data_IF_921591857825
#
_entry.id   IF_921591857825
#
_cell.length_a   1.000
_cell.length_b   1.000
_cell.length_c   1.000
_cell.angle_alpha   90.00
_cell.angle_beta   90.00
_cell.angle_gamma   90.00
#
_symmetry.space_group_name_H-M   'P 1'
#
loop_
_entity.id
_entity.type
_entity.pdbx_description
1 polymer ?
#
# COMPACT_ATOMS: atom_id res chain seq x y z
N UNK A 1 -3.88 -4.91 -18.07
CA UNK A 1 -5.44 -3.91 -17.17
C UNK A 1 -5.04 -4.53 -15.87
N UNK A 2 -4.51 -3.90 -14.26
CA UNK A 2 -4.46 -4.00 -13.25
C UNK A 2 -6.18 -4.41 -12.84
N UNK A 3 -6.87 -5.06 -12.76
CA UNK A 3 -7.98 -5.16 -12.13
C UNK A 3 -8.05 -4.81 -10.29
N UNK A 4 -8.54 -3.84 -9.87
CA UNK A 4 -8.71 -3.64 -8.33
C UNK A 4 -8.95 -5.06 -8.03
N UNK A 5 -8.89 -5.22 -6.77
CA UNK A 5 -9.21 -6.87 -5.56
C UNK A 5 -8.90 -6.49 -4.71
N UNK A 6 -10.41 -6.91 -3.58
CA UNK A 6 -10.74 -6.65 -1.90
C UNK A 6 -9.98 -7.80 -1.79
N UNK A 7 -9.19 -7.87 -0.54
CA UNK A 7 -8.82 -9.51 -0.28
C UNK A 7 -8.11 -9.26 1.04
N UNK A 8 -8.40 -10.16 2.12
CA UNK A 8 -7.65 -10.36 3.29
C UNK A 8 -6.10 -10.09 3.06
N UNK A 9 -5.54 -8.97 3.76
CA UNK A 9 -3.87 -8.80 3.72
C UNK A 9 -3.16 -8.53 4.51
N UNK A 10 -1.97 -8.57 4.91
CA UNK A 10 -1.49 -8.60 6.50
C UNK A 10 -1.30 -7.04 6.64
N UNK A 11 -1.62 -6.54 7.71
CA UNK A 11 -1.49 -5.00 7.87
C UNK A 11 -0.49 -4.65 8.90
N UNK A 12 0.35 -3.78 8.33
CA UNK A 12 1.74 -3.69 8.84
C UNK A 12 1.11 -3.24 10.87
N UNK A 13 0.53 -2.13 10.49
CA UNK A 13 -0.03 -1.58 12.38
C UNK A 13 -0.89 -2.17 13.27
N UNK A 14 -1.61 -3.17 12.53
CA UNK A 14 -2.15 -4.39 13.52
C UNK A 14 -1.22 -5.49 13.52
N UNK A 15 -0.04 -5.22 13.65
CA UNK A 15 1.14 -6.22 13.59
C UNK A 15 0.99 -7.46 13.21
N UNK A 16 0.68 -7.28 11.46
CA UNK A 16 0.54 -8.99 10.08
C UNK A 16 -1.12 -9.14 10.86
N UNK A 17 -2.28 -8.29 11.45
CA UNK A 17 -3.40 -8.93 11.26
C UNK A 17 -4.31 -9.13 9.68
N UNK A 18 -4.71 -10.28 9.72
CA UNK A 18 -5.42 -10.13 8.26
C UNK A 18 -6.62 -9.08 8.38
N UNK A 19 -6.35 -8.01 7.58
CA UNK A 19 -7.93 -6.90 7.34
C UNK A 19 -8.06 -6.74 5.95
N UNK A 20 -8.97 -6.79 5.61
CA UNK A 20 -9.69 -6.37 4.11
C UNK A 20 -8.57 -5.05 3.38
N UNK A 21 -8.33 -5.44 2.65
CA UNK A 21 -7.56 -4.04 2.26
C UNK A 21 -7.56 -4.51 0.10
N UNK A 22 -7.64 -2.85 -0.56
CA UNK A 22 -8.16 -3.30 -1.75
C UNK A 22 -6.76 -2.88 -2.20
N UNK A 23 -6.08 -3.83 -3.29
CA UNK A 23 -5.04 -3.49 -4.64
C UNK A 23 -6.05 -2.73 -5.81
N UNK A 24 -5.47 -1.75 -5.73
CA UNK A 24 -5.69 -0.35 -6.77
C UNK A 24 -4.75 -0.54 -7.86
N UNK A 25 -3.50 -1.08 -7.84
CA UNK A 25 -2.79 -0.50 -8.79
C UNK A 25 -1.26 -1.35 -8.26
N UNK A 26 -0.62 -1.65 -9.19
CA UNK A 26 0.89 -2.70 -9.53
C UNK A 26 1.67 -1.51 -10.33
N UNK A 27 2.87 -1.06 -9.30
CA UNK A 27 3.79 0.25 -9.38
C UNK A 27 5.18 -0.66 -9.91
N UNK A 28 5.44 -1.68 -9.13
CA UNK A 28 7.09 -2.47 -10.11
C UNK A 28 6.75 -3.75 -9.38
N UNK A 29 8.00 -4.31 -9.83
CA UNK A 29 8.09 -5.84 -9.89
C UNK A 29 7.51 -6.71 -8.58
N UNK A 30 7.52 -5.90 -7.52
CA UNK A 30 6.74 -6.17 -6.45
C UNK A 30 6.30 -5.72 -5.46
N UNK A 31 6.10 -4.46 -5.72
CA UNK A 31 5.37 -3.08 -5.28
C UNK A 31 3.90 -3.19 -6.23
N UNK A 32 3.17 -2.74 -4.77
CA UNK A 32 1.80 -2.45 -5.09
C UNK A 32 1.39 -1.46 -4.44
N UNK A 33 -0.11 -1.01 -4.90
CA UNK A 33 -0.37 -0.11 -4.43
C UNK A 33 -2.13 -0.72 -3.36
N UNK A 34 -2.23 -0.23 -2.23
CA UNK A 34 -3.23 -0.46 -1.35
C UNK A 34 -3.74 0.57 -1.24
N UNK A 35 -5.18 0.41 -0.95
CA UNK A 35 -6.29 1.45 -0.29
C UNK A 35 -7.27 0.17 1.07
N UNK A 36 -6.65 1.02 1.81
CA UNK A 36 -6.83 0.47 3.37
C UNK A 36 -7.44 1.68 4.40
N UNK A 37 -8.79 1.65 4.85
CA UNK A 37 -9.40 2.31 5.03
C UNK A 37 -9.47 3.89 4.59
N UNK A 38 -9.80 4.08 3.11
CA UNK A 38 -9.65 5.39 2.47
C UNK A 38 -8.23 5.64 2.23
N UNK A 39 -7.34 5.21 2.79
CA UNK A 39 -5.28 5.69 3.12
C UNK A 39 -5.11 4.51 1.88
N UNK A 40 -4.31 5.51 0.58
CA UNK A 40 -3.62 4.87 -0.21
C UNK A 40 -2.11 4.24 0.64
N UNK A 41 -1.88 3.25 0.42
CA UNK A 41 -0.47 2.68 1.18
C UNK A 41 0.10 1.84 0.31
N UNK A 42 1.83 1.80 0.28
CA UNK A 42 2.47 0.71 -0.70
C UNK A 42 1.62 -1.03 0.21
N UNK A 43 1.82 -1.97 -1.00
CA UNK A 43 1.95 -3.19 -0.42
C UNK A 43 3.20 -4.11 -0.69
N UNK A 44 3.61 -5.26 -0.51
CA UNK A 44 4.18 -6.23 -1.17
C UNK A 44 3.56 -7.91 -1.49
N UNK A 45 3.76 -8.45 -2.24
CA UNK A 45 3.76 -9.62 -2.15
C UNK A 45 4.14 -10.80 -2.11
N UNK A 46 4.29 -11.92 -1.07
CA UNK A 46 4.76 -12.56 -0.45
C UNK A 46 4.26 -13.99 -1.35
N UNK A 47 6.14 -14.22 -2.45
CA UNK A 47 5.06 -15.47 -3.26
C UNK A 47 5.74 -16.87 -2.62
N UNK A 48 6.66 -16.87 -1.67
CA UNK A 48 6.17 -18.26 -0.32
C UNK A 48 5.07 -18.68 0.33
N UNK A 49 4.23 -17.34 0.49
CA UNK A 49 3.03 -17.79 1.52
C UNK A 49 2.02 -17.31 0.83
N UNK A 50 2.16 -16.64 -0.85
CA UNK A 50 0.94 -16.17 -1.47
C UNK A 50 -0.20 -15.17 -0.99
N UNK A 51 0.90 -14.39 -0.32
CA UNK A 51 0.04 -12.73 0.27
C UNK A 51 0.45 -11.95 0.73
N UNK A 52 -0.55 -10.75 0.68
CA UNK A 52 0.08 -9.53 1.10
C UNK A 52 0.21 -8.76 1.92
N UNK A 53 1.08 -7.91 2.02
CA UNK A 53 1.59 -7.47 2.91
C UNK A 53 1.51 -5.71 3.10
N UNK A 54 0.47 -5.04 3.76
CA UNK A 54 0.07 -3.46 3.50
C UNK A 54 1.34 -2.87 4.81
N UNK A 55 2.08 -1.99 3.94
CA UNK A 55 2.47 -0.95 4.92
C UNK A 55 1.93 0.17 4.80
N UNK A 56 0.66 0.20 5.86
CA UNK A 56 -0.03 1.30 6.38
C UNK A 56 0.31 2.65 7.32
N UNK A 57 1.81 2.73 7.66
CA UNK A 57 2.48 3.05 8.52
C UNK A 57 3.95 4.31 8.04
N UNK A 58 4.78 3.29 7.05
CA UNK A 58 5.66 4.02 6.05
C UNK A 58 5.42 4.05 4.70
N UNK A 59 4.33 2.82 4.48
CA UNK A 59 4.00 3.01 3.25
C UNK A 59 3.21 3.51 2.77
N UNK A 60 2.69 4.65 3.76
CA UNK A 60 1.20 5.40 3.18
C UNK A 60 1.44 6.72 2.09
N UNK A 61 1.42 6.67 1.18
CA UNK A 61 1.00 7.19 0.16
C UNK A 61 0.62 8.33 0.10
N UNK A 62 0.95 9.52 0.82
CA UNK A 62 0.16 10.86 0.82
C UNK A 62 0.26 11.28 -0.34
N UNK A 63 -1.35 11.75 -0.65
CA UNK A 63 -1.23 12.55 -2.27
C UNK A 63 -0.34 13.94 -1.91
N UNK A 64 0.44 13.89 -2.54
CA UNK A 64 1.08 15.56 -1.98
C UNK A 64 0.12 16.19 -3.04
N UNK A 65 -0.23 17.00 -2.54
CA UNK A 65 -0.46 18.35 -3.04
C UNK A 65 1.10 18.98 -3.06
N UNK A 66 1.35 19.70 -4.57
CA UNK A 66 2.29 20.27 -5.02
C UNK A 66 2.23 21.31 -4.07
N UNK A 67 3.04 21.74 -2.62
CA UNK A 67 3.33 22.27 -1.38
C UNK A 67 4.60 22.44 -1.54
N UNK A 68 5.07 23.73 -2.59
CA UNK A 68 6.22 24.32 -2.63
C UNK A 68 7.45 23.59 -1.88
N UNK A 69 8.04 22.83 -2.86
CA UNK A 69 9.63 22.77 -2.77
C UNK A 69 9.76 23.91 -2.47
N UNK A 70 10.40 24.70 -1.09
CA UNK A 70 11.38 25.91 -0.72
C UNK A 70 12.26 25.33 -0.74
N UNK A 71 13.85 25.73 -1.64
CA UNK A 71 15.05 25.08 -0.99
C UNK A 71 15.69 26.14 -0.22
N UNK A 72 15.26 25.68 1.22
CA UNK A 72 16.53 26.95 2.20
C UNK A 72 17.42 26.36 2.35
N UNK A 73 19.04 27.43 1.49
CA UNK A 73 20.00 27.87 1.33
C UNK A 73 20.83 26.80 2.23
#
# INVERSE_FOLDING_TARGET
MFTPFTEPMHIHSLNGQLRDATIIDKVGDNKYIAEYEGVKCTAIFNPFVGRYYVDDKYGVIKDRTPGRYEPTR
#
